data_IF_018400537858
#
_entry.id   IF_018400537858
#
_cell.length_a   1.000
_cell.length_b   1.000
_cell.length_c   1.000
_cell.angle_alpha   90.00
_cell.angle_beta   90.00
_cell.angle_gamma   90.00
#
_symmetry.space_group_name_H-M   'P 1'
#
loop_
_entity.id
_entity.type
_entity.pdbx_description
1 polymer ?
#
# COMPACT_ATOMS: atom_id res chain seq x y z
N UNK A 1 3.60 20.97 -6.69
CA UNK A 1 3.85 19.41 -5.91
C UNK A 1 3.10 18.57 -6.23
N UNK A 2 1.63 18.55 -6.08
CA UNK A 2 0.98 17.99 -6.16
C UNK A 2 0.77 17.06 -8.02
N UNK A 3 1.25 18.30 -8.85
CA UNK A 3 1.55 17.66 -10.16
C UNK A 3 2.36 17.37 -10.29
N UNK A 4 3.86 17.02 -9.58
CA UNK A 4 5.06 16.61 -9.36
C UNK A 4 5.09 14.91 -8.72
N UNK A 5 4.28 14.68 -8.06
CA UNK A 5 4.34 13.66 -7.14
C UNK A 5 3.08 12.73 -8.39
N UNK A 6 1.84 13.49 -8.73
CA UNK A 6 1.45 12.54 -9.90
C UNK A 6 2.13 11.69 -10.91
N UNK A 7 3.06 12.79 -11.77
CA UNK A 7 4.58 12.13 -12.51
C UNK A 7 4.98 10.95 -11.52
N UNK A 8 5.95 11.40 -10.73
CA UNK A 8 6.40 10.49 -10.33
C UNK A 8 5.25 8.89 -10.27
N UNK A 9 4.42 9.18 -9.35
CA UNK A 9 3.54 8.00 -9.50
C UNK A 9 3.10 7.17 -10.44
N UNK A 10 3.23 8.20 -11.70
CA UNK A 10 2.36 7.55 -12.97
C UNK A 10 3.71 6.82 -12.94
N UNK A 11 4.98 7.46 -13.56
CA UNK A 11 6.20 7.02 -13.94
C UNK A 11 6.44 5.55 -13.08
N UNK A 12 6.42 5.68 -11.40
CA UNK A 12 6.65 4.19 -10.84
C UNK A 12 5.89 3.31 -11.37
N UNK A 13 4.65 3.52 -11.69
CA UNK A 13 3.44 2.50 -12.05
C UNK A 13 4.01 1.75 -13.09
N UNK A 14 4.61 2.76 -14.36
CA UNK A 14 5.12 1.86 -15.50
C UNK A 14 6.75 1.01 -15.14
N UNK A 15 7.43 1.19 -14.06
CA UNK A 15 8.46 0.86 -14.05
C UNK A 15 8.28 -0.11 -13.51
N UNK A 16 7.69 -0.51 -12.22
CA UNK A 16 6.86 -1.76 -11.47
C UNK A 16 6.10 -2.61 -12.31
N UNK A 17 5.49 -2.19 -13.57
CA UNK A 17 4.76 -3.21 -14.30
C UNK A 17 5.56 -4.05 -14.96
N UNK A 18 6.51 -3.11 -15.65
CA UNK A 18 7.62 -3.99 -16.23
C UNK A 18 8.47 -4.81 -15.47
N UNK A 19 8.66 -4.53 -14.45
CA UNK A 19 9.60 -5.04 -13.40
C UNK A 19 8.67 -6.86 -13.32
N UNK A 20 7.87 -6.26 -12.82
CA UNK A 20 6.93 -7.67 -12.27
C UNK A 20 6.41 -8.92 -13.77
N UNK A 21 6.54 -7.72 -14.73
CA UNK A 21 6.17 -8.82 -16.08
C UNK A 21 7.56 -9.28 -17.03
N UNK A 22 8.88 -8.84 -16.15
CA UNK A 22 10.07 -9.33 -16.87
C UNK A 22 10.61 -10.34 -15.53
N UNK A 23 9.73 -10.54 -14.35
CA UNK A 23 9.87 -11.26 -13.42
C UNK A 23 11.69 -11.39 -12.37
N UNK A 24 11.88 -9.60 -12.84
CA UNK A 24 13.13 -9.04 -11.95
C UNK A 24 12.67 -8.24 -10.65
N UNK A 25 11.75 -8.60 -9.88
CA UNK A 25 11.44 -8.34 -8.46
C UNK A 25 12.82 -8.58 -7.90
N UNK A 26 12.87 -9.87 -7.77
CA UNK A 26 14.37 -9.99 -6.65
C UNK A 26 15.46 -8.80 -6.89
N UNK A 27 15.46 -8.24 -8.38
CA UNK A 27 16.82 -7.22 -8.60
C UNK A 27 16.29 -6.11 -8.21
N UNK A 28 15.39 -5.16 -7.33
CA UNK A 28 15.16 -4.31 -6.35
C UNK A 28 15.75 -4.27 -5.08
N UNK A 29 16.41 -3.50 -4.52
CA UNK A 29 16.43 -3.37 -3.39
C UNK A 29 15.37 -3.26 -2.40
N UNK A 30 15.12 -4.51 -1.43
CA UNK A 30 14.17 -4.54 0.16
C UNK A 30 13.93 -3.19 0.21
N UNK A 31 14.73 -2.33 0.48
CA UNK A 31 14.96 -1.15 0.89
C UNK A 31 14.19 0.28 0.72
N UNK A 32 14.08 -0.20 -1.13
CA UNK A 32 13.91 0.99 -1.59
C UNK A 32 12.10 0.40 -1.89
N UNK A 33 12.05 -0.36 -1.80
CA UNK A 33 10.66 -1.07 -1.59
C UNK A 33 9.74 -0.54 -0.65
N UNK A 34 10.47 -1.06 0.75
CA UNK A 34 9.62 -0.82 1.76
C UNK A 34 10.01 1.11 2.03
N UNK A 35 10.88 2.14 1.86
CA UNK A 35 10.55 3.04 1.45
C UNK A 35 9.47 3.78 0.70
N UNK A 36 9.16 3.38 -0.62
CA UNK A 36 8.02 3.74 -1.29
C UNK A 36 6.86 2.87 -0.38
N UNK A 37 6.73 2.00 0.28
CA UNK A 37 5.79 1.56 1.10
C UNK A 37 5.14 2.08 2.33
N UNK A 38 5.87 2.57 3.08
CA UNK A 38 5.95 4.24 3.92
C UNK A 38 5.35 5.34 3.53
N UNK A 39 6.50 5.57 2.66
CA UNK A 39 5.39 7.14 2.18
C UNK A 39 4.36 7.08 1.63
N UNK A 40 3.80 6.11 0.87
CA UNK A 40 2.52 5.28 0.28
C UNK A 40 1.97 4.98 1.35
N UNK A 41 1.97 4.70 2.52
CA UNK A 41 0.87 4.73 3.72
C UNK A 41 0.86 5.75 4.33
N UNK A 42 1.90 6.44 5.02
CA UNK A 42 1.71 7.91 5.96
C UNK A 42 1.18 8.75 5.06
N UNK A 43 0.91 8.93 3.33
CA UNK A 43 -0.16 9.87 2.65
C UNK A 43 -0.95 9.63 2.69
N UNK A 44 -1.45 8.11 2.64
CA UNK A 44 -2.77 7.27 2.63
C UNK A 44 -3.47 7.54 4.00
N UNK A 45 -3.04 7.22 5.52
CA UNK A 45 -3.15 7.89 7.02
C UNK A 45 -3.91 8.83 6.92
N UNK A 46 -2.58 10.28 6.33
CA UNK A 46 -2.76 11.60 6.34
C UNK A 46 -4.05 11.74 6.24
N UNK A 47 -4.61 11.46 4.43
CA UNK A 47 -5.38 11.01 3.84
C UNK A 47 -6.77 10.74 4.45
N UNK A 48 -7.16 9.67 5.04
CA UNK A 48 -7.59 8.91 6.06
C UNK A 48 -8.88 9.58 6.87
N UNK A 49 -7.86 10.14 7.63
CA UNK A 49 -8.20 11.16 9.33
C UNK A 49 -8.44 12.38 8.86
N UNK A 50 -8.31 12.53 8.02
CA UNK A 50 -9.31 13.87 7.00
C UNK A 50 -10.20 14.10 6.22
N UNK A 51 -10.66 13.51 5.84
CA UNK A 51 -11.74 13.05 4.96
C UNK A 51 -12.49 12.06 4.45
N UNK A 52 -12.51 11.20 6.06
CA UNK A 52 -13.65 10.53 6.50
C UNK A 52 -13.63 9.28 5.69
N UNK A 53 -14.76 8.20 6.24
CA UNK A 53 -15.34 6.96 5.11
C UNK A 53 -15.31 7.52 3.98
N UNK A 54 -14.18 8.10 2.85
CA UNK A 54 -14.55 7.59 1.47
C UNK A 54 -14.71 6.32 1.15
N UNK A 55 -14.98 6.11 0.48
CA UNK A 55 -15.32 4.53 -0.47
C UNK A 55 -13.70 5.03 -1.39
N UNK A 56 -12.65 4.68 -1.12
CA UNK A 56 -11.36 4.50 -1.60
C UNK A 56 -11.70 3.83 -2.74
N UNK A 57 -10.68 4.44 -3.94
CA UNK A 57 -10.43 4.05 -5.55
C UNK A 57 -9.84 2.66 -5.25
N UNK A 58 -9.98 1.75 -4.49
CA UNK A 58 -9.09 0.26 -4.49
C UNK A 58 -9.84 -0.65 -5.35
N UNK A 59 -9.50 -0.63 -6.57
CA UNK A 59 -10.34 -1.50 -7.42
C UNK A 59 -10.13 -3.08 -7.19
N UNK A 60 -11.48 -3.79 -7.68
CA UNK A 60 -11.49 -5.33 -6.97
C UNK A 60 -10.19 -5.80 -7.77
N UNK A 61 -9.83 -5.21 -8.48
CA UNK A 61 -8.53 -5.97 -9.47
C UNK A 61 -7.72 -5.64 -9.27
N UNK A 62 -6.94 -4.47 -8.63
CA UNK A 62 -5.93 -3.73 -8.03
C UNK A 62 -4.73 -5.12 -7.98
N UNK A 63 -5.03 -5.95 -6.94
CA UNK A 63 -4.52 -6.55 -6.22
C UNK A 63 -5.29 -7.76 -6.09
N UNK A 64 -4.57 -9.70 -6.28
CA UNK A 64 -4.80 -10.86 -6.29
C UNK A 64 -5.03 -10.75 -4.74
N UNK A 65 -5.36 -12.12 -4.39
CA UNK A 65 -5.82 -12.26 -2.56
C UNK A 65 -4.19 -12.92 -1.93
N UNK A 66 -3.21 -13.14 -3.15
CA UNK A 66 -1.92 -13.99 -2.34
C UNK A 66 -1.95 -12.28 -2.13
N UNK A 67 -1.27 -11.31 -2.96
CA UNK A 67 -0.97 -10.29 -3.00
C UNK A 67 -0.90 -9.14 -1.84
N UNK A 68 -2.46 -9.31 -1.89
CA UNK A 68 -3.26 -8.55 -0.27
C UNK A 68 -2.86 -8.94 0.45
N UNK A 69 -2.99 -10.49 0.93
CA UNK A 69 -2.17 -10.89 2.41
C UNK A 69 -1.13 -10.92 2.39
N UNK A 70 -0.23 -10.70 1.63
CA UNK A 70 1.38 -11.32 2.23
C UNK A 70 2.05 -9.58 2.49
N UNK A 71 1.05 -8.48 1.98
CA UNK A 71 1.10 -7.14 2.31
C UNK A 71 0.58 -6.87 3.43
N UNK A 72 -0.58 -7.46 4.03
CA UNK A 72 -0.65 -6.94 5.02
C UNK A 72 -0.24 -7.58 6.21
N UNK A 73 0.07 -9.00 6.13
CA UNK A 73 1.06 -9.36 6.88
C UNK A 73 2.37 -8.77 7.58
N UNK A 74 2.68 -8.66 6.58
CA UNK A 74 3.89 -7.84 6.63
C UNK A 74 4.08 -6.74 7.21
N UNK A 75 3.02 -5.78 6.62
CA UNK A 75 2.61 -4.74 7.68
C UNK A 75 2.20 -5.17 9.01
N UNK A 76 1.34 -5.72 9.66
CA UNK A 76 0.91 -6.09 10.68
C UNK A 76 1.74 -6.63 11.65
N UNK A 77 3.03 -7.23 11.30
CA UNK A 77 4.07 -8.03 11.68
C UNK A 77 5.52 -6.61 12.40
N UNK A 78 5.68 -5.71 11.14
CA UNK A 78 6.10 -4.92 11.19
C UNK A 78 5.70 -3.76 12.23
N UNK A 79 4.39 -4.15 12.22
CA UNK A 79 3.98 -2.96 13.36
C UNK A 79 3.49 -3.64 14.79
N UNK A 80 3.78 -4.41 15.05
CA UNK A 80 3.61 -5.95 16.47
C UNK A 80 2.04 -5.69 16.40
N UNK A 81 1.01 -5.58 15.43
CA UNK A 81 -0.11 -5.88 15.32
C UNK A 81 -0.77 -7.09 15.03
N UNK A 82 -1.88 -7.51 16.10
CA UNK A 82 -2.38 -9.41 16.33
C UNK A 82 -2.96 -8.78 14.84
N UNK A 83 -3.41 -9.64 13.98
CA UNK A 83 -4.85 -9.71 12.68
C UNK A 83 -6.07 -9.82 13.80
N UNK A 84 -6.21 -10.62 14.85
CA UNK A 84 -7.14 -10.56 15.59
C UNK A 84 -7.65 -8.94 16.27
N UNK A 85 -6.81 -8.44 16.71
CA UNK A 85 -6.57 -7.04 17.42
C UNK A 85 -7.44 -5.85 16.55
N UNK A 86 -7.48 -6.02 15.30
CA UNK A 86 -7.62 -5.36 13.66
C UNK A 86 -9.59 -5.46 14.31
N UNK A 87 -10.21 -6.58 14.57
CA UNK A 87 -11.33 -6.33 14.65
C UNK A 87 -12.16 -5.88 15.78
N UNK A 88 -11.59 -5.14 16.60
CA UNK A 88 -11.58 -4.04 17.98
C UNK A 88 -11.56 -2.79 16.89
N UNK A 89 -10.70 -1.98 16.00
CA UNK A 89 -10.71 -1.44 15.32
C UNK A 89 -12.25 -0.92 13.90
N UNK A 90 -11.95 -2.43 13.73
CA UNK A 90 -13.49 -2.68 12.71
C UNK A 90 -14.96 -2.69 13.23
N UNK A 91 -14.74 -2.88 14.67
CA UNK A 91 -16.32 -2.44 15.51
C UNK A 91 -16.17 -1.03 15.69
N UNK A 92 -15.43 -0.29 15.79
CA UNK A 92 -15.53 1.20 16.49
C UNK A 92 -15.84 2.35 15.39
N UNK A 93 -15.76 1.61 13.92
CA UNK A 93 -15.86 2.61 12.63
C UNK A 93 -17.48 2.25 12.40
N UNK A 94 -18.06 1.96 12.92
CA UNK A 94 -19.85 2.10 13.28
C UNK A 94 -20.33 2.69 14.33
#
# INVERSE_FOLDING_TARGET
>A
MTSELTTLVSRLGELTSEIAAEDRAAAVPDDEIASLLYAAARLFSAKTDRVGKISWPIREDALTATETVVLVTALLDAADVNLFDMAIWYRRAE
#
